data_IF_187100780952
#
_entry.id   IF_187100780952
#
_cell.length_a   1.000
_cell.length_b   1.000
_cell.length_c   1.000
_cell.angle_alpha   90.00
_cell.angle_beta   90.00
_cell.angle_gamma   90.00
#
_symmetry.space_group_name_H-M   'P 1'
#
loop_
_entity.id
_entity.type
_entity.pdbx_description
1 polymer ?
#
# COMPACT_ATOMS: atom_id res chain seq x y z
N UNK A 1 3.29 -11.68 -7.14
CA UNK A 1 3.15 -11.41 -6.60
C UNK A 1 4.29 -11.22 -5.18
N UNK A 2 4.62 -10.67 -4.60
CA UNK A 2 5.15 -10.43 -3.27
C UNK A 2 4.63 -10.12 -1.95
N UNK A 3 4.82 -11.19 -1.18
CA UNK A 3 4.49 -11.24 0.51
C UNK A 3 4.30 -9.74 0.72
N UNK A 4 3.14 -8.78 2.18
CA UNK A 4 3.29 -7.97 2.15
C UNK A 4 4.21 -8.16 3.56
N UNK A 5 5.34 -6.65 3.16
CA UNK A 5 6.08 -6.65 4.67
C UNK A 5 5.78 -6.79 5.88
N UNK A 6 6.39 -7.20 6.91
CA UNK A 6 6.35 -7.69 8.07
C UNK A 6 5.32 -8.59 8.82
N UNK A 7 5.14 -9.06 10.02
CA UNK A 7 3.77 -9.49 10.35
C UNK A 7 2.87 -9.38 11.46
N UNK A 8 2.25 -9.93 11.91
CA UNK A 8 1.36 -9.50 12.54
C UNK A 8 0.20 -8.02 12.73
N UNK A 9 0.15 -6.88 13.49
CA UNK A 9 0.09 -5.54 13.19
C UNK A 9 0.75 -4.52 12.50
N UNK A 10 2.10 -4.65 12.57
CA UNK A 10 2.96 -4.20 11.91
C UNK A 10 3.09 -4.37 10.10
N UNK A 11 2.43 -5.86 9.89
CA UNK A 11 1.95 -5.61 8.35
C UNK A 11 1.14 -4.84 8.40
N UNK A 12 0.02 -4.60 8.86
CA UNK A 12 -1.00 -3.74 8.13
C UNK A 12 -0.66 -2.34 8.74
N UNK A 13 0.08 -1.85 9.60
CA UNK A 13 0.58 -0.41 9.36
C UNK A 13 1.38 -0.14 8.14
N UNK A 14 2.42 -1.56 7.90
CA UNK A 14 3.23 -1.13 6.78
C UNK A 14 2.22 -1.06 5.10
N UNK A 15 1.36 -2.11 5.21
CA UNK A 15 0.47 -1.96 4.34
C UNK A 15 -0.18 -0.42 4.05
N UNK A 16 -0.59 0.22 5.03
CA UNK A 16 -1.74 1.32 5.16
C UNK A 16 -0.32 2.51 4.89
N UNK A 17 1.01 2.21 5.07
CA UNK A 17 2.12 3.24 4.50
C UNK A 17 2.06 3.26 3.08
N UNK A 18 2.15 1.82 2.56
CA UNK A 18 2.08 1.48 1.06
C UNK A 18 1.09 1.97 0.37
N UNK A 19 -0.18 1.72 0.70
CA UNK A 19 -1.56 2.53 0.23
C UNK A 19 -1.35 3.83 0.41
N UNK A 20 -0.79 4.65 1.47
CA UNK A 20 -0.96 6.33 1.67
C UNK A 20 0.22 6.57 0.32
N UNK A 21 1.72 5.72 0.06
CA UNK A 21 2.38 5.83 -0.41
C UNK A 21 1.90 6.38 -2.06
N UNK A 22 1.11 5.20 -2.39
CA UNK A 22 0.83 5.02 -3.86
C UNK A 22 -0.98 5.64 -4.26
N UNK A 23 -1.45 5.99 -3.17
CA UNK A 23 -2.69 6.75 -3.40
C UNK A 23 -3.82 5.68 -3.13
N UNK A 24 -3.70 3.99 -3.07
CA UNK A 24 -4.23 3.23 -3.04
C UNK A 24 -5.42 2.95 -2.05
N UNK A 25 -5.73 1.73 -1.74
CA UNK A 25 -6.94 1.55 -0.40
C UNK A 25 -6.53 -0.48 0.00
N UNK A 26 -5.81 -0.05 1.17
CA UNK A 26 -5.80 -1.34 1.99
C UNK A 26 -7.06 -2.17 2.21
N UNK A 27 -7.15 -3.33 1.53
CA UNK A 27 -8.23 -4.30 1.11
C UNK A 27 -8.00 -5.21 2.75
N UNK A 28 -8.90 -5.38 3.02
CA UNK A 28 -9.03 -6.01 4.40
C UNK A 28 -10.60 -5.99 5.04
N UNK A 29 -10.69 -7.63 5.11
CA UNK A 29 -12.09 -7.85 5.75
C UNK A 29 -12.43 -7.50 7.46
N UNK A 30 -11.29 -6.95 8.11
CA UNK A 30 -11.94 -6.23 9.68
C UNK A 30 -12.30 -4.70 9.33
N UNK A 31 -12.12 -4.09 8.06
CA UNK A 31 -12.30 -3.03 7.55
C UNK A 31 -13.48 -3.12 6.36
N UNK A 32 -14.08 -4.35 6.33
CA UNK A 32 -15.36 -4.30 5.48
C UNK A 32 -15.28 -4.46 3.87
N UNK A 33 -13.55 -4.15 3.50
CA UNK A 33 -13.63 -4.34 2.33
C UNK A 33 -13.95 -6.13 1.74
N UNK A 34 -14.00 -6.37 0.86
CA UNK A 34 -14.17 -7.84 0.49
C UNK A 34 -13.11 -7.26 -1.17
N UNK A 35 -12.28 -8.32 -1.66
CA UNK A 35 -11.29 -8.31 -2.52
C UNK A 35 -12.42 -8.88 -4.00
N UNK A 36 -13.71 -8.91 -3.50
CA UNK A 36 -14.48 -9.08 -5.05
C UNK A 36 -15.07 -8.22 -5.17
N UNK A 37 -15.02 -6.49 -4.70
CA UNK A 37 -16.32 -5.82 -4.37
C UNK A 37 -14.69 -4.30 -4.71
N UNK A 38 -13.44 -5.17 -5.49
CA UNK A 38 -12.49 -4.35 -5.42
C UNK A 38 -12.68 -3.50 -6.74
N UNK A 39 -12.54 -1.94 -6.86
CA UNK A 39 -12.36 -1.11 -7.81
C UNK A 39 -11.29 -0.89 -8.49
N UNK A 40 -11.21 -0.34 -9.57
CA UNK A 40 -10.10 0.39 -10.03
C UNK A 40 -8.94 1.94 -9.22
N UNK A 41 -10.57 2.29 -8.43
CA UNK A 41 -9.85 3.30 -7.62
C UNK A 41 -8.94 3.16 -5.99
N UNK A 42 -9.17 1.46 -6.26
CA UNK A 42 -8.88 1.02 -4.96
C UNK A 42 -7.26 0.90 -5.18
N UNK A 43 -6.76 0.40 -6.45
CA UNK A 43 -5.74 0.13 -6.57
C UNK A 43 -4.64 1.28 -6.59
N UNK A 44 -3.61 1.24 -5.78
CA UNK A 44 -2.60 2.56 -6.00
C UNK A 44 -1.88 2.17 -7.04
N UNK A 45 -1.27 3.37 -7.47
CA UNK A 45 -0.12 3.92 -8.49
C UNK A 45 0.96 4.67 -8.24
N UNK A 46 2.39 3.90 -9.15
CA UNK A 46 3.32 4.23 -8.63
C UNK A 46 4.58 4.30 -10.18
N UNK A 47 5.44 5.03 -10.14
CA UNK A 47 6.21 5.39 -11.66
C UNK A 47 6.73 4.17 -11.85
N UNK A 48 7.50 3.64 -10.72
CA UNK A 48 8.19 2.24 -10.61
C UNK A 48 8.37 1.40 -9.97
N UNK A 49 7.93 0.03 -10.14
CA UNK A 49 8.17 -1.27 -9.05
C UNK A 49 9.30 -1.86 -9.49
N UNK A 50 10.45 -2.40 -8.61
CA UNK A 50 11.32 -3.12 -8.44
C UNK A 50 11.19 -4.05 -7.69
N UNK A 51 11.53 -5.40 -8.74
CA UNK A 51 11.44 -6.35 -7.37
C UNK A 51 12.66 -7.32 -7.51
N UNK A 52 13.16 -7.91 -6.32
CA UNK A 52 14.18 -8.91 -6.10
C UNK A 52 13.87 -10.19 -5.70
N UNK A 53 15.02 -10.84 -5.41
CA UNK A 53 14.81 -12.08 -4.25
C UNK A 53 14.38 -11.96 -3.30
N UNK A 54 14.91 -10.85 -2.50
CA UNK A 54 15.00 -10.38 -1.35
C UNK A 54 14.28 -9.15 -0.91
N UNK A 55 13.95 -8.16 -1.76
CA UNK A 55 13.41 -6.66 -1.62
C UNK A 55 12.33 -6.44 -2.83
N UNK A 56 11.66 -4.89 -2.33
CA UNK A 56 10.24 -4.80 -3.12
C UNK A 56 10.84 -3.39 -2.88
N UNK A 57 11.47 -2.46 -3.97
CA UNK A 57 11.19 -1.18 -4.04
C UNK A 57 9.95 -0.75 -4.77
N UNK A 58 9.50 0.27 -4.39
CA UNK A 58 8.10 1.53 -5.23
C UNK A 58 8.91 2.71 -5.27
N UNK A 59 9.25 2.97 -6.54
CA UNK A 59 9.37 4.63 -6.45
C UNK A 59 8.43 5.21 -7.24
N UNK A 60 8.38 6.39 -7.07
CA UNK A 60 7.46 7.75 -7.03
C UNK A 60 5.86 7.22 -7.14
N UNK A 61 5.49 7.13 -6.08
CA UNK A 61 4.17 6.65 -5.72
C UNK A 61 2.95 7.58 -5.66
N UNK A 62 2.29 7.62 -6.52
CA UNK A 62 1.28 9.11 -6.85
C UNK A 62 0.16 9.07 -5.28
N UNK A 63 0.58 9.05 -4.70
CA UNK A 63 0.10 9.44 -3.00
C UNK A 63 -0.13 10.73 -3.31
N UNK A 64 -1.64 11.50 -2.32
CA UNK A 64 -0.98 12.73 -1.84
C UNK A 64 -0.12 13.14 -0.82
N UNK A 65 0.91 14.20 -1.39
CA UNK A 65 2.09 15.17 -0.35
C UNK A 65 1.48 15.14 0.92
N UNK A 66 0.16 15.79 1.27
CA UNK A 66 -0.75 15.53 2.16
C UNK A 66 -0.49 14.61 3.60
N UNK A 67 -1.47 13.83 2.78
CA UNK A 67 -1.51 12.29 3.57
C UNK A 67 -0.11 11.53 4.21
N UNK A 68 0.86 11.86 2.69
CA UNK A 68 1.61 11.22 3.11
C UNK A 68 3.02 11.81 4.76
N UNK A 69 2.99 13.32 4.28
CA UNK A 69 3.55 14.36 5.35
C UNK A 69 2.81 13.81 6.79
N UNK A 70 1.47 13.99 6.81
CA UNK A 70 0.47 13.24 7.89
C UNK A 70 1.40 11.83 8.35
N UNK A 71 1.31 10.71 7.42
CA UNK A 71 1.69 10.03 8.11
C UNK A 71 3.16 9.44 8.33
N UNK A 72 3.74 10.74 8.18
CA UNK A 72 5.35 10.42 8.73
C UNK A 72 5.47 11.45 9.94
N UNK A 73 4.41 12.30 10.52
CA UNK A 73 4.67 12.93 11.74
C UNK A 73 4.00 12.16 12.61
#
# INVERSE_FOLDING_TARGET
AVKAPGFGDRRKAMLEDIAILTGGTVISEERGYKLENATLDYLGRASRVSITKDDTTIVDGNGKDDDIQARVN
#
